data_IF_347796178032
#
_entry.id   IF_347796178032
#
_cell.length_a   1.000
_cell.length_b   1.000
_cell.length_c   1.000
_cell.angle_alpha   90.00
_cell.angle_beta   90.00
_cell.angle_gamma   90.00
#
_symmetry.space_group_name_H-M   'P 1'
#
loop_
_entity.id
_entity.type
_entity.pdbx_description
1 polymer ?
#
# COMPACT_ATOMS: atom_id res chain seq x y z
N UNK A 1 -17.82 1.98 0.18
CA UNK A 1 -16.50 1.46 0.13
C UNK A 1 -15.30 2.12 -0.70
N UNK A 2 -14.36 2.86 0.06
CA UNK A 2 -13.34 3.66 -1.23
C UNK A 2 -12.85 3.17 -1.13
N UNK A 3 -12.21 2.19 -1.58
CA UNK A 3 -10.94 1.25 -2.49
C UNK A 3 -10.45 2.16 -3.49
N UNK A 4 -9.57 2.56 -3.86
CA UNK A 4 -8.64 2.87 -5.00
C UNK A 4 -8.10 1.81 -5.81
N UNK A 5 -7.27 2.22 -6.98
CA UNK A 5 -6.79 1.56 -7.93
C UNK A 5 -4.52 1.56 -6.62
N UNK A 6 -4.43 2.93 -6.69
CA UNK A 6 -3.55 2.95 -6.04
C UNK A 6 -3.48 2.26 -4.75
N UNK A 7 -4.65 2.29 -4.16
CA UNK A 7 -4.16 1.52 -2.59
C UNK A 7 -3.63 0.10 -3.13
N UNK A 8 -4.37 -0.44 -4.11
CA UNK A 8 -4.12 -1.78 -4.43
C UNK A 8 -2.82 -1.78 -4.85
N UNK A 9 -2.96 -0.93 -5.88
CA UNK A 9 -0.99 -1.06 -6.10
C UNK A 9 -0.17 -1.44 -4.88
N UNK A 10 -0.36 -0.56 -4.13
CA UNK A 10 0.65 -0.29 -2.94
C UNK A 10 0.56 -1.76 -2.15
N UNK A 11 -0.80 -2.16 -1.75
CA UNK A 11 -0.44 -3.17 -1.58
C UNK A 11 0.25 -4.50 -2.16
N UNK A 12 -0.06 -4.28 -3.31
CA UNK A 12 0.39 -5.68 -4.05
C UNK A 12 2.12 -5.25 -4.03
N UNK A 13 1.93 -3.91 -4.34
CA UNK A 13 3.81 -3.83 -4.52
C UNK A 13 4.56 -4.14 -3.33
N UNK A 14 4.14 -4.13 -2.22
CA UNK A 14 4.37 -4.61 -0.85
C UNK A 14 4.82 -5.74 -0.50
N UNK A 15 3.40 -6.31 -1.03
CA UNK A 15 3.41 -7.72 -0.58
C UNK A 15 4.27 -8.80 -1.06
N UNK A 16 4.63 -7.98 -2.63
CA UNK A 16 5.74 -8.72 -3.69
C UNK A 16 7.45 -8.50 -3.38
N UNK A 17 7.02 -7.04 -2.55
CA UNK A 17 8.82 -6.87 -2.86
C UNK A 17 9.35 -7.09 -1.01
N UNK A 18 8.21 -7.28 -0.02
CA UNK A 18 8.34 -7.69 0.83
C UNK A 18 8.96 -6.61 2.40
N UNK A 19 8.43 -5.26 1.58
CA UNK A 19 8.86 -4.15 2.54
C UNK A 19 8.21 -2.79 1.70
N UNK A 20 8.05 -1.78 2.77
CA UNK A 20 7.47 -0.51 2.40
C UNK A 20 8.70 0.78 1.47
N UNK A 21 9.63 0.33 1.50
CA UNK A 21 10.54 1.26 0.92
C UNK A 21 10.82 0.57 -0.22
N UNK A 22 11.12 -0.55 -0.45
CA UNK A 22 11.44 -1.50 -1.91
C UNK A 22 10.03 -0.92 -2.97
N UNK A 23 8.46 -1.42 -2.58
CA UNK A 23 7.27 -1.02 -2.87
C UNK A 23 7.46 0.62 -3.32
N UNK A 24 7.62 1.12 -2.65
CA UNK A 24 7.89 3.03 -2.98
C UNK A 24 8.44 3.34 -3.92
N UNK A 25 9.76 2.44 -4.05
CA UNK A 25 11.11 2.69 -5.20
C UNK A 25 10.39 1.85 -6.86
N UNK A 26 9.47 0.81 -6.85
CA UNK A 26 8.73 0.65 -7.39
C UNK A 26 7.53 1.05 -8.24
N UNK A 27 7.47 1.69 -7.04
CA UNK A 27 6.17 2.70 -7.76
C UNK A 27 6.33 3.98 -7.98
N UNK A 28 7.73 4.53 -7.74
CA UNK A 28 8.32 5.33 -7.78
C UNK A 28 7.37 6.59 -7.07
N UNK A 29 7.17 5.97 -5.61
CA UNK A 29 6.68 7.05 -4.68
C UNK A 29 7.29 7.05 -3.72
N UNK A 30 6.74 7.92 -2.73
CA UNK A 30 7.54 8.38 -1.71
C UNK A 30 7.46 7.07 -0.84
N UNK A 31 7.57 6.38 0.47
CA UNK A 31 7.46 5.85 1.39
C UNK A 31 6.78 6.10 2.33
N UNK A 32 6.48 7.33 2.81
CA UNK A 32 5.27 7.58 3.19
C UNK A 32 3.39 7.19 2.62
N UNK A 33 3.64 7.95 1.20
CA UNK A 33 2.46 7.38 0.64
C UNK A 33 2.30 5.80 0.57
N UNK A 34 3.16 5.22 0.30
CA UNK A 34 2.63 4.40 0.00
C UNK A 34 2.32 3.45 1.36
N UNK A 35 2.66 3.70 2.55
CA UNK A 35 2.04 3.47 4.00
C UNK A 35 1.04 3.73 3.95
N UNK A 36 0.61 5.10 4.02
CA UNK A 36 -0.68 5.88 3.71
C UNK A 36 -1.59 5.03 2.75
N UNK A 37 -1.37 4.50 1.75
CA UNK A 37 -2.00 3.71 0.65
C UNK A 37 -2.50 2.49 0.85
N UNK A 38 -1.87 1.75 1.92
CA UNK A 38 -2.28 0.54 2.45
C UNK A 38 -2.97 0.27 4.10
N UNK A 39 -2.39 1.80 4.55
CA UNK A 39 -3.33 2.08 5.71
C UNK A 39 -4.61 2.52 5.78
N UNK A 40 -4.95 3.03 4.30
CA UNK A 40 -6.39 3.61 4.14
C UNK A 40 -7.10 2.23 3.49
N UNK A 41 -6.20 1.44 2.71
CA UNK A 41 -7.18 0.28 2.00
C UNK A 41 -7.12 -0.51 3.61
N UNK A 42 -6.34 -1.15 4.61
CA UNK A 42 -6.58 -2.03 5.62
C UNK A 42 -8.28 -1.00 6.46
N UNK A 43 -7.70 0.49 6.67
CA UNK A 43 -9.55 0.79 7.13
C UNK A 43 -10.57 0.44 6.55
N UNK A 44 -10.41 0.82 4.85
CA UNK A 44 -11.75 0.35 4.31
C UNK A 44 -11.98 -0.80 4.36
N UNK A 45 -11.39 -1.69 4.50
CA UNK A 45 -11.66 -3.22 4.55
C UNK A 45 -11.89 -3.80 5.79
N UNK A 46 -11.31 -3.00 6.70
CA UNK A 46 -11.36 -3.64 8.28
C UNK A 46 -10.98 -4.59 8.79
N UNK A 47 -9.56 -4.86 8.12
CA UNK A 47 -8.77 -5.98 8.70
C UNK A 47 -7.23 -5.09 8.58
N UNK A 48 -6.47 -5.90 9.44
CA UNK A 48 -5.23 -5.45 9.31
C UNK A 48 -4.28 -6.55 8.25
N UNK A 49 -3.42 -5.93 6.87
CA UNK A 49 -2.95 -6.54 6.14
C UNK A 49 -1.91 -6.91 6.12
N UNK A 50 -0.43 -6.07 7.10
CA UNK A 50 0.42 -5.88 7.49
C UNK A 50 0.26 -5.68 8.74
#
# INVERSE_FOLDING_TARGET
>A
MRITLKQIEAFLAVADSGNFSRAAVRLQSAQPAVSQAVKDLETELGVRLF
#
